data_IF_984739187387
#
_entry.id   IF_984739187387
#
_cell.length_a   1.000
_cell.length_b   1.000
_cell.length_c   1.000
_cell.angle_alpha   90.00
_cell.angle_beta   90.00
_cell.angle_gamma   90.00
#
_symmetry.space_group_name_H-M   'P 1'
#
loop_
_entity.id
_entity.type
_entity.pdbx_description
1 polymer ?
#
# COMPACT_ATOMS: atom_id res chain seq x y z
N UNK A 1 0.11 29.55 -14.77
CA UNK A 1 1.40 29.71 -15.34
C UNK A 1 1.74 29.21 -14.03
N UNK A 2 2.80 28.40 -14.10
CA UNK A 2 3.70 28.18 -12.40
C UNK A 2 4.92 28.62 -12.43
N UNK A 3 5.54 29.08 -11.24
CA UNK A 3 6.96 29.96 -11.38
C UNK A 3 7.68 29.09 -10.32
N UNK A 4 9.25 28.89 -11.01
CA UNK A 4 9.88 28.40 -10.37
C UNK A 4 10.95 30.11 -10.00
N UNK A 5 10.71 29.79 -8.50
CA UNK A 5 11.76 31.20 -8.08
C UNK A 5 12.67 30.73 -7.05
N UNK A 6 14.12 31.79 -7.17
CA UNK A 6 15.16 31.53 -6.52
C UNK A 6 15.20 32.04 -5.01
N UNK A 7 15.55 30.98 -4.01
CA UNK A 7 15.57 31.11 -2.58
C UNK A 7 16.30 32.67 -2.18
N UNK A 8 17.60 32.47 -3.09
CA UNK A 8 18.56 33.87 -2.81
C UNK A 8 17.95 34.91 -3.28
N UNK A 9 17.24 35.27 -4.35
CA UNK A 9 17.03 36.88 -4.50
C UNK A 9 15.60 36.70 -4.96
N UNK A 10 14.83 35.80 -5.36
CA UNK A 10 13.18 35.84 -5.67
C UNK A 10 13.21 35.81 -7.12
N UNK A 11 14.70 35.89 -8.21
CA UNK A 11 14.22 35.90 -9.45
C UNK A 11 13.73 34.68 -10.02
N UNK A 12 12.70 35.17 -11.30
CA UNK A 12 12.37 33.81 -11.79
C UNK A 12 13.36 33.00 -12.91
N UNK A 13 13.28 32.27 -12.26
CA UNK A 13 14.52 30.90 -13.24
C UNK A 13 13.46 29.96 -14.03
N UNK A 14 12.34 30.00 -13.99
CA UNK A 14 11.26 29.24 -15.00
C UNK A 14 10.00 29.38 -15.03
N UNK A 15 9.14 29.74 -15.70
CA UNK A 15 8.16 29.78 -15.69
C UNK A 15 7.07 28.70 -16.79
N UNK A 16 6.19 27.61 -15.99
CA UNK A 16 5.81 26.90 -16.50
C UNK A 16 4.00 26.89 -17.00
N UNK A 17 3.82 26.83 -18.23
CA UNK A 17 2.77 27.33 -18.48
C UNK A 17 1.93 25.84 -18.38
N UNK A 18 0.72 26.42 -18.12
CA UNK A 18 -0.89 25.55 -17.96
C UNK A 18 -1.99 26.04 -19.55
N UNK A 19 -2.63 25.42 -19.73
CA UNK A 19 -3.56 26.05 -20.39
C UNK A 19 -4.82 26.43 -19.92
N UNK A 20 -5.03 27.26 -18.73
CA UNK A 20 -5.90 27.45 -18.18
C UNK A 20 -5.39 27.96 -16.36
N UNK A 21 -5.62 28.91 -15.83
CA UNK A 21 -5.45 29.20 -14.57
C UNK A 21 -5.35 27.90 -13.57
N UNK A 22 -4.22 28.20 -13.01
CA UNK A 22 -3.69 27.67 -11.85
C UNK A 22 -4.30 27.55 -10.69
N UNK A 23 -4.99 26.55 -9.53
CA UNK A 23 -5.61 26.66 -8.82
C UNK A 23 -5.50 25.71 -7.85
N UNK A 24 -3.96 24.85 -8.08
CA UNK A 24 -3.61 24.26 -6.95
C UNK A 24 -2.18 24.51 -6.91
N UNK A 25 -2.09 23.98 -5.45
CA UNK A 25 -0.63 24.22 -5.01
C UNK A 25 0.60 22.81 -5.70
N UNK A 26 1.37 23.77 -6.50
CA UNK A 26 2.50 23.14 -7.00
C UNK A 26 3.39 22.27 -6.46
N UNK A 27 3.71 21.17 -6.52
CA UNK A 27 3.85 19.69 -5.99
C UNK A 27 5.42 19.79 -6.50
N UNK A 28 6.42 19.15 -5.96
CA UNK A 28 8.10 18.58 -5.85
C UNK A 28 8.60 17.95 -4.95
N UNK A 29 9.39 17.33 -5.11
CA UNK A 29 10.08 16.13 -3.94
C UNK A 29 11.01 16.20 -4.44
N UNK A 30 12.41 16.49 -4.04
CA UNK A 30 13.83 16.26 -4.13
C UNK A 30 14.44 15.78 -5.40
N UNK A 31 13.69 15.72 -6.24
CA UNK A 31 14.18 15.38 -7.59
C UNK A 31 13.51 16.56 -9.53
N UNK A 32 14.40 16.41 -10.37
CA UNK A 32 14.32 17.01 -11.42
C UNK A 32 12.50 17.24 -12.40
N UNK A 33 11.33 17.23 -11.33
CA UNK A 33 10.15 17.30 -11.66
C UNK A 33 9.40 18.45 -10.77
N UNK A 34 8.47 19.25 -11.59
CA UNK A 34 7.44 20.01 -10.99
C UNK A 34 5.77 20.26 -11.55
N UNK A 35 5.42 19.49 -10.64
CA UNK A 35 3.85 19.34 -10.76
C UNK A 35 3.04 20.65 -10.97
N UNK A 36 1.80 20.90 -12.06
CA UNK A 36 1.18 21.77 -11.48
C UNK A 36 -0.87 21.12 -12.39
N UNK A 37 -1.29 21.93 -12.15
CA UNK A 37 -2.74 21.60 -11.77
C UNK A 37 -3.90 22.79 -12.23
N UNK A 38 -4.69 23.02 -13.32
CA UNK A 38 -5.35 23.81 -13.78
C UNK A 38 -6.58 23.69 -13.28
N UNK A 39 -8.05 24.69 -13.37
CA UNK A 39 -8.80 24.62 -13.13
C UNK A 39 -9.98 24.11 -14.00
N UNK A 40 -9.50 23.68 -15.18
CA UNK A 40 -9.94 22.46 -15.70
C UNK A 40 -10.16 21.24 -15.60
N UNK A 41 -9.02 20.92 -14.73
CA UNK A 41 -9.10 19.40 -14.16
C UNK A 41 -8.03 18.92 -14.40
N UNK A 42 -6.78 19.63 -15.74
CA UNK A 42 -6.09 18.73 -15.72
C UNK A 42 -4.59 19.07 -14.54
N UNK A 43 -3.57 17.90 -14.57
CA UNK A 43 -2.95 17.69 -14.09
C UNK A 43 -1.57 17.80 -15.12
N UNK A 44 -0.22 18.57 -14.71
CA UNK A 44 0.89 18.72 -15.61
C UNK A 44 2.23 18.11 -15.06
N UNK A 45 2.55 17.92 -15.89
CA UNK A 45 4.29 17.23 -14.96
C UNK A 45 5.45 18.38 -16.13
N UNK A 46 6.58 19.09 -15.92
CA UNK A 46 7.14 19.51 -16.87
C UNK A 46 8.75 19.09 -15.90
N UNK A 47 9.63 19.17 -16.90
CA UNK A 47 11.41 19.02 -16.12
C UNK A 47 12.03 20.53 -15.59
N UNK A 48 11.76 20.03 -14.48
CA UNK A 48 12.81 20.99 -13.59
C UNK A 48 13.93 21.92 -14.42
N UNK A 49 14.65 21.33 -15.20
CA UNK A 49 16.19 21.92 -15.52
C UNK A 49 16.17 22.52 -17.02
N UNK A 50 14.94 22.46 -17.60
CA UNK A 50 14.70 22.51 -18.61
C UNK A 50 13.37 23.59 -18.85
N UNK A 51 12.40 23.41 -18.37
CA UNK A 51 11.28 23.33 -18.26
C UNK A 51 10.17 23.20 -19.02
N UNK A 52 10.63 21.93 -19.76
CA UNK A 52 9.89 21.40 -20.44
C UNK A 52 8.22 20.48 -20.39
N UNK A 53 7.32 20.84 -20.72
CA UNK A 53 6.35 20.09 -20.21
C UNK A 53 6.86 18.48 -20.87
N UNK A 54 6.36 17.46 -19.65
CA UNK A 54 6.76 16.81 -20.20
C UNK A 54 5.25 15.37 -20.48
N UNK A 55 4.13 15.83 -19.73
CA UNK A 55 3.09 15.35 -19.81
C UNK A 55 1.89 16.16 -19.23
N UNK A 56 0.38 15.88 -19.61
CA UNK A 56 -0.62 16.74 -19.35
C UNK A 56 -1.86 15.33 -18.99
N UNK A 57 -2.59 15.48 -18.39
CA UNK A 57 -3.64 14.40 -17.78
C UNK A 57 -4.68 15.16 -17.73
N UNK A 58 -6.13 14.33 -17.78
CA UNK A 58 -7.30 14.79 -17.00
C UNK A 58 -7.46 13.82 -16.27
N UNK A 59 -7.70 14.98 -14.97
CA UNK A 59 -8.32 13.61 -13.96
C UNK A 59 -9.63 13.50 -13.49
N UNK A 60 -10.72 13.89 -15.16
CA UNK A 60 -11.89 13.44 -15.33
C UNK A 60 -13.00 13.37 -13.58
N UNK A 61 -12.29 14.36 -12.99
CA UNK A 61 -12.62 13.83 -11.49
C UNK A 61 -12.73 15.35 -10.71
N UNK A 62 -12.78 16.32 -11.14
CA UNK A 62 -12.77 18.18 -10.96
C UNK A 62 -11.39 18.46 -10.88
N UNK A 63 -11.48 19.51 -10.37
CA UNK A 63 -9.74 20.36 -10.60
C UNK A 63 -9.77 20.18 -9.07
N UNK A 64 -7.68 19.91 -9.59
CA UNK A 64 -7.16 19.47 -8.71
C UNK A 64 -7.01 20.76 -7.35
N UNK A 65 -7.02 20.36 -6.10
CA UNK A 65 -6.81 20.95 -4.65
C UNK A 65 -5.34 21.46 -4.38
N UNK A 66 -4.89 20.36 -3.81
CA UNK A 66 -3.90 20.23 -3.45
C UNK A 66 -2.95 18.84 -4.12
N UNK A 67 -2.09 18.53 -3.74
CA UNK A 67 -1.08 17.41 -4.74
C UNK A 67 0.47 17.41 -3.95
N UNK A 68 0.78 16.17 -3.54
CA UNK A 68 1.91 15.97 -2.79
C UNK A 68 2.78 15.16 -4.21
N UNK A 69 3.88 14.36 -4.37
CA UNK A 69 4.31 14.09 -4.88
C UNK A 69 5.56 13.35 -3.81
N UNK A 70 5.48 11.83 -3.88
CA UNK A 70 6.46 11.19 -3.66
C UNK A 70 6.70 9.58 -3.55
N UNK A 71 7.82 9.09 -3.75
CA UNK A 71 7.94 7.47 -4.06
C UNK A 71 7.39 7.13 -5.59
N UNK A 72 7.83 7.91 -6.78
CA UNK A 72 7.15 8.23 -8.31
C UNK A 72 5.86 8.09 -8.07
N UNK A 73 4.92 9.00 -7.10
CA UNK A 73 3.69 8.34 -7.26
C UNK A 73 3.57 9.96 -6.89
N UNK A 74 2.25 10.62 -7.63
CA UNK A 74 1.45 12.12 -7.50
C UNK A 74 -0.03 11.41 -6.74
N UNK A 75 -0.31 12.12 -5.69
CA UNK A 75 -1.34 12.42 -4.63
C UNK A 75 -2.01 13.41 -5.41
N UNK A 76 -3.55 13.37 -5.62
CA UNK A 76 -4.19 14.51 -6.05
C UNK A 76 -5.38 14.68 -5.52
N UNK A 77 -5.95 15.69 -4.60
CA UNK A 77 -7.62 15.70 -3.91
C UNK A 77 -8.24 16.41 -4.90
N UNK A 78 -9.43 16.71 -5.12
CA UNK A 78 -9.90 16.93 -6.23
C UNK A 78 -11.57 17.93 -5.54
N UNK A 79 -11.86 18.65 -6.16
CA UNK A 79 -12.74 19.63 -5.66
C UNK A 79 -14.36 18.49 -5.93
N UNK A 80 -14.23 17.22 -6.33
CA UNK A 80 -15.37 16.31 -6.46
C UNK A 80 -14.94 15.46 -5.17
N UNK A 81 -13.96 15.66 -4.23
CA UNK A 81 -13.93 14.74 -3.06
C UNK A 81 -13.19 13.32 -3.35
N UNK A 82 -12.51 13.31 -4.72
CA UNK A 82 -11.62 12.28 -4.97
C UNK A 82 -9.95 12.10 -4.64
N UNK A 83 -9.70 11.69 -4.14
CA UNK A 83 -8.21 11.17 -3.91
C UNK A 83 -7.65 9.94 -4.88
N UNK A 84 -7.02 10.78 -5.49
CA UNK A 84 -6.07 10.04 -7.05
C UNK A 84 -4.78 9.89 -6.73
N UNK A 85 -4.46 8.83 -6.72
CA UNK A 85 -2.51 8.09 -6.84
C UNK A 85 -2.26 8.03 -8.78
N UNK A 86 -1.50 8.63 -9.07
CA UNK A 86 -0.92 8.81 -10.56
C UNK A 86 0.51 8.26 -10.00
N UNK A 87 0.75 7.06 -10.96
CA UNK A 87 2.16 6.67 -10.88
C UNK A 87 3.11 7.38 -12.15
N UNK A 88 3.85 8.07 -11.40
CA UNK A 88 5.09 8.83 -12.41
C UNK A 88 5.98 8.15 -12.42
N UNK A 89 6.44 6.69 -13.28
CA UNK A 89 7.31 6.29 -13.60
C UNK A 89 8.38 6.89 -15.32
N UNK A 90 9.54 7.32 -15.51
CA UNK A 90 9.92 7.54 -17.17
C UNK A 90 9.23 7.03 -17.97
N UNK A 91 8.87 6.04 -17.84
CA UNK A 91 8.81 5.16 -19.86
C UNK A 91 7.08 4.35 -19.76
N UNK A 92 6.16 4.35 -18.62
CA UNK A 92 4.91 4.16 -18.51
C UNK A 92 4.04 5.02 -19.03
N UNK A 93 4.19 6.62 -19.27
CA UNK A 93 3.99 7.91 -20.20
C UNK A 93 4.39 7.78 -21.16
N UNK A 94 4.96 7.58 -21.55
CA UNK A 94 5.61 7.45 -23.21
C UNK A 94 4.47 6.48 -24.22
N UNK A 95 4.64 5.67 -23.77
CA UNK A 95 3.58 4.58 -23.88
C UNK A 95 1.76 4.56 -24.06
N UNK A 96 1.76 5.83 -23.61
CA UNK A 96 0.25 6.26 -23.91
C UNK A 96 0.09 7.47 -24.63
N UNK A 97 0.69 8.08 -24.90
CA UNK A 97 0.84 9.39 -25.71
C UNK A 97 0.81 8.69 -27.34
N UNK A 98 1.45 7.96 -27.97
CA UNK A 98 1.76 8.08 -29.71
C UNK A 98 0.05 7.99 -30.34
N UNK A 99 -0.57 7.34 -29.79
CA UNK A 99 -2.00 7.27 -30.58
C UNK A 99 -3.40 7.20 -29.55
N UNK A 100 -4.27 8.46 -29.72
CA UNK A 100 -5.57 8.36 -29.53
C UNK A 100 -5.56 10.01 -30.15
N UNK A 101 -6.24 10.26 -31.43
CA UNK A 101 -7.50 10.83 -31.91
C UNK A 101 -8.18 10.43 -31.08
N UNK A 102 -8.88 11.27 -30.41
CA UNK A 102 -10.41 11.19 -29.88
C UNK A 102 -10.76 9.74 -29.32
N UNK A 103 -10.59 9.22 -28.45
CA UNK A 103 -10.63 8.10 -27.87
C UNK A 103 -11.32 8.50 -26.37
N UNK A 104 -12.14 7.78 -26.38
CA UNK A 104 -13.03 8.03 -24.65
C UNK A 104 -12.36 7.61 -23.48
N UNK A 105 -12.38 8.63 -22.91
CA UNK A 105 -11.85 8.32 -21.04
C UNK A 105 -11.60 6.85 -20.76
N UNK A 106 -10.42 6.89 -20.64
CA UNK A 106 -10.37 5.36 -20.02
C UNK A 106 -10.24 5.98 -18.17
N UNK A 107 -11.85 5.77 -17.73
CA UNK A 107 -11.58 5.52 -16.44
C UNK A 107 -10.39 5.25 -15.63
N UNK A 108 -10.00 6.49 -14.71
CA UNK A 108 -8.79 6.39 -13.74
C UNK A 108 -8.88 5.06 -12.75
N UNK A 109 -8.02 4.36 -12.72
CA UNK A 109 -8.01 3.34 -12.59
C UNK A 109 -7.60 3.64 -11.37
N UNK A 110 -8.50 3.65 -10.10
CA UNK A 110 -8.10 3.77 -8.30
C UNK A 110 -7.18 2.57 -8.34
N UNK A 111 -5.90 2.42 -8.04
CA UNK A 111 -6.00 1.18 -6.95
C UNK A 111 -6.33 1.20 -5.52
N UNK A 112 -7.07 0.10 -5.46
CA UNK A 112 -7.40 -0.15 -4.62
C UNK A 112 -6.58 -0.25 -3.23
N UNK A 113 -4.85 0.00 -3.16
CA UNK A 113 -4.26 -0.04 -2.42
C UNK A 113 -3.36 0.88 -2.06
N UNK A 114 -4.16 2.68 -1.84
CA UNK A 114 -2.93 3.45 -1.39
C UNK A 114 -3.18 3.36 0.32
N UNK A 115 -1.58 2.49 0.61
CA UNK A 115 -0.91 2.93 1.88
C UNK A 115 -0.25 4.15 1.35
N UNK A 116 -1.45 4.90 2.46
CA UNK A 116 -0.67 6.36 3.07
C UNK A 116 0.57 5.77 4.34
N UNK A 117 2.04 5.88 2.88
CA UNK A 117 3.19 6.10 4.78
C UNK A 117 2.71 7.42 4.75
N UNK A 118 2.45 7.87 6.15
CA UNK A 118 2.53 8.93 6.31
C UNK A 118 4.44 8.68 7.03
N UNK A 119 5.04 10.02 7.15
CA UNK A 119 6.46 9.93 7.83
C UNK A 119 6.76 9.19 9.02
N UNK A 120 7.15 8.71 9.20
CA UNK A 120 7.54 7.89 10.54
C UNK A 120 7.23 9.14 11.51
N UNK A 121 5.66 8.09 12.00
CA UNK A 121 5.55 9.95 13.28
C UNK A 121 6.14 9.46 14.07
N UNK A 122 6.51 10.44 14.55
CA UNK A 122 7.89 10.45 16.08
C UNK A 122 6.72 10.30 17.12
N UNK A 123 6.34 8.82 17.26
CA UNK A 123 5.58 8.80 18.70
C UNK A 123 6.42 8.63 20.03
N UNK A 124 5.83 9.49 20.58
CA UNK A 124 6.28 9.39 22.10
C UNK A 124 6.39 8.24 22.58
N UNK A 125 7.66 7.53 23.51
CA UNK A 125 8.01 6.84 24.07
C UNK A 125 7.01 6.75 25.22
N UNK A 126 6.19 5.45 25.81
CA UNK A 126 6.18 5.66 27.27
C UNK A 126 6.11 4.29 27.86
N UNK A 127 6.75 4.17 29.81
CA UNK A 127 6.72 3.27 30.26
C UNK A 127 5.52 3.60 30.87
N UNK A 128 4.75 4.15 30.96
CA UNK A 128 3.44 4.61 31.83
C UNK A 128 2.30 4.10 31.15
N UNK A 129 1.62 3.21 31.97
CA UNK A 129 0.10 2.79 30.74
C UNK A 129 -1.02 3.61 30.95
N UNK A 130 -1.08 3.75 32.94
CA UNK A 130 -1.99 4.82 33.15
C UNK A 130 -3.40 4.26 33.29
N UNK A 131 -4.17 5.13 32.83
CA UNK A 131 -5.55 4.47 32.26
C UNK A 131 -5.79 4.42 30.71
N UNK A 132 -4.64 3.96 30.05
CA UNK A 132 -5.04 3.89 28.70
C UNK A 132 -4.88 2.12 28.52
N UNK A 133 -5.40 1.87 27.09
CA UNK A 133 -5.26 0.57 26.96
C UNK A 133 -4.34 -0.07 25.98
N UNK A 134 -3.55 -1.29 25.96
CA UNK A 134 -2.10 -1.74 25.45
C UNK A 134 -2.70 -2.01 23.94
N UNK A 135 -2.26 -2.07 23.18
CA UNK A 135 -2.73 -2.03 22.20
C UNK A 135 -1.05 -3.33 21.76
N UNK A 136 -1.46 -4.71 21.10
CA UNK A 136 0.05 -5.28 20.19
C UNK A 136 -0.36 -5.58 19.03
N UNK A 137 0.99 -5.12 18.31
CA UNK A 137 0.86 -5.79 17.23
C UNK A 137 1.39 -7.37 16.64
N UNK A 138 0.18 -7.83 16.25
CA UNK A 138 0.46 -9.64 15.77
C UNK A 138 0.80 -9.75 14.39
N UNK A 139 1.38 -10.99 14.27
CA UNK A 139 1.83 -11.70 12.64
C UNK A 139 -0.10 -11.96 12.26
N UNK A 140 -0.74 -12.12 11.34
CA UNK A 140 -1.89 -12.26 11.21
C UNK A 140 -1.94 -14.19 11.27
N UNK A 141 -0.80 -14.63 10.73
CA UNK A 141 -0.62 -16.07 10.65
C UNK A 141 0.58 -16.81 10.98
N UNK A 142 0.53 -17.43 11.93
CA UNK A 142 2.05 -17.66 12.18
C UNK A 142 2.82 -18.62 11.26
N UNK A 143 3.94 -19.06 11.49
CA UNK A 143 4.79 -19.74 10.73
C UNK A 143 4.26 -21.16 10.42
N UNK A 144 3.65 -21.61 11.59
CA UNK A 144 2.77 -23.22 11.64
C UNK A 144 1.89 -23.32 10.50
N UNK A 145 0.75 -22.04 10.64
CA UNK A 145 -0.35 -21.70 9.34
C UNK A 145 0.27 -21.60 8.28
N UNK A 146 1.38 -20.76 8.24
CA UNK A 146 1.77 -20.83 6.55
C UNK A 146 2.14 -22.13 5.74
N UNK A 147 2.82 -23.27 7.27
CA UNK A 147 3.46 -23.98 6.44
C UNK A 147 2.02 -25.37 6.36
N UNK A 148 0.79 -24.95 7.03
CA UNK A 148 -0.57 -25.43 6.53
C UNK A 148 -0.74 -25.32 5.38
N UNK A 149 -0.87 -23.88 5.01
CA UNK A 149 -1.27 -23.54 3.65
C UNK A 149 -0.37 -24.23 2.39
N UNK A 150 0.70 -23.64 2.77
CA UNK A 150 1.80 -24.43 2.19
C UNK A 150 1.34 -25.82 1.47
N UNK A 151 1.29 -26.92 2.51
CA UNK A 151 1.01 -28.44 2.55
C UNK A 151 0.26 -28.70 1.20
N UNK A 152 -1.17 -27.80 1.48
CA UNK A 152 -2.48 -27.20 1.07
C UNK A 152 -2.40 -27.62 -0.70
N UNK A 153 -1.63 -26.43 -1.21
CA UNK A 153 -1.36 -25.88 -2.13
C UNK A 153 -0.46 -27.07 -2.68
N UNK A 154 0.78 -27.43 -2.00
CA UNK A 154 1.44 -28.47 -2.85
C UNK A 154 0.78 -29.89 -2.75
N UNK A 155 -0.45 -30.58 -2.05
CA UNK A 155 -1.09 -31.78 -1.94
C UNK A 155 -2.08 -31.72 -3.56
N UNK A 156 -1.95 -32.43 -4.46
CA UNK A 156 -2.64 -32.02 -5.73
C UNK A 156 -4.39 -32.69 -5.55
N UNK A 157 -4.49 -33.68 -4.19
CA UNK A 157 -5.81 -33.60 -4.15
C UNK A 157 -6.91 -32.52 -3.26
N UNK A 158 -6.02 -32.00 -2.85
CA UNK A 158 -7.40 -30.86 -1.92
C UNK A 158 -7.04 -29.36 -2.95
N UNK A 159 -8.84 -29.71 -2.83
CA UNK A 159 -9.93 -28.72 -3.62
C UNK A 159 -10.14 -27.38 -2.51
N UNK A 160 -10.17 -28.21 -1.11
CA UNK A 160 -10.39 -27.10 0.49
C UNK A 160 -9.51 -27.39 1.49
N UNK A 161 -9.77 -26.75 1.90
CA UNK A 161 -8.83 -26.94 3.45
C UNK A 161 -9.15 -25.69 4.81
N UNK A 162 -9.62 -26.19 5.72
CA UNK A 162 -10.29 -25.09 7.03
C UNK A 162 -8.86 -25.05 8.06
N UNK A 163 -8.42 -23.46 7.82
CA UNK A 163 -7.39 -22.73 8.60
C UNK A 163 -8.21 -21.71 9.73
N UNK A 164 -7.87 -22.05 11.14
CA UNK A 164 -8.57 -21.16 12.08
C UNK A 164 -10.17 -20.96 11.98
N UNK A 165 -10.87 -22.00 11.52
CA UNK A 165 -12.19 -21.99 11.55
C UNK A 165 -12.70 -21.60 10.36
N UNK A 166 -11.84 -20.68 9.33
CA UNK A 166 -12.25 -20.56 7.96
C UNK A 166 -12.12 -21.39 7.21
N UNK A 167 -13.07 -21.65 5.73
CA UNK A 167 -12.38 -22.57 4.67
C UNK A 167 -11.65 -21.64 3.29
N UNK A 168 -11.01 -22.33 2.73
CA UNK A 168 -10.13 -21.64 2.05
C UNK A 168 -10.17 -22.97 0.65
N UNK A 169 -10.70 -22.25 -0.73
CA UNK A 169 -10.41 -23.41 -1.82
C UNK A 169 -8.90 -22.82 -2.27
N UNK A 170 -8.55 -24.13 -2.96
CA UNK A 170 -7.51 -23.99 -3.55
C UNK A 170 -7.49 -23.64 -4.77
N UNK A 171 -6.99 -23.67 -5.64
CA UNK A 171 -7.67 -22.76 -7.30
C UNK A 171 -6.14 -23.43 -7.95
N UNK A 172 -6.45 -22.91 -9.30
CA UNK A 172 -5.33 -23.28 -10.15
C UNK A 172 -5.01 -21.74 -11.16
N UNK A 173 -4.02 -20.76 -10.83
CA UNK A 173 -3.75 -19.37 -11.19
C UNK A 173 -3.41 -19.91 -12.95
N UNK A 174 -3.48 -18.79 -13.28
CA UNK A 174 -3.38 -18.71 -15.42
C UNK A 174 -1.99 -18.96 -15.70
N UNK A 175 -1.47 -19.25 -14.65
CA UNK A 175 0.50 -20.37 -15.15
C UNK A 175 0.20 -21.47 -15.10
N UNK A 176 -0.88 -22.14 -14.34
CA UNK A 176 -0.90 -23.02 -13.67
C UNK A 176 -0.99 -23.88 -12.76
N UNK A 177 0.11 -22.60 -11.97
CA UNK A 177 0.23 -23.13 -10.98
C UNK A 177 -0.61 -23.29 -9.97
N UNK A 178 -0.98 -24.04 -8.41
CA UNK A 178 -1.67 -24.15 -7.60
C UNK A 178 -1.88 -22.88 -6.59
N UNK A 179 -2.60 -22.36 -5.88
CA UNK A 179 -2.77 -20.95 -5.26
C UNK A 179 -3.63 -20.76 -4.47
N UNK A 180 -3.65 -20.19 -3.52
CA UNK A 180 -5.49 -20.04 -2.43
C UNK A 180 -4.86 -18.14 -2.39
N UNK A 181 -6.10 -17.54 -2.19
CA UNK A 181 -6.43 -16.30 -1.95
C UNK A 181 -6.80 -16.20 -0.36
N UNK A 182 -5.80 -15.77 0.26
CA UNK A 182 -6.58 -15.36 1.99
C UNK A 182 -6.28 -14.07 2.41
N UNK A 183 -7.52 -12.89 2.34
CA UNK A 183 -7.34 -11.88 2.89
C UNK A 183 -6.73 -10.96 1.77
N UNK A 184 -6.89 -10.76 0.67
CA UNK A 184 -6.58 -10.44 -0.20
C UNK A 184 -4.95 -10.98 -1.11
N UNK A 185 -4.19 -11.37 -0.22
CA UNK A 185 -2.82 -11.93 -0.38
C UNK A 185 -2.87 -13.32 -1.08
N UNK A 186 -2.04 -13.57 -2.14
CA UNK A 186 -2.02 -14.18 -2.62
C UNK A 186 -0.97 -15.17 -2.40
N UNK A 187 -1.12 -16.93 -2.33
CA UNK A 187 -0.09 -17.76 -1.64
C UNK A 187 -0.08 -18.85 -2.99
N UNK A 188 0.74 -18.65 -3.32
CA UNK A 188 1.04 -19.48 -4.58
C UNK A 188 2.66 -20.29 -4.74
N UNK A 189 2.76 -21.57 -5.49
CA UNK A 189 3.99 -22.58 -5.53
C UNK A 189 4.47 -22.19 -6.69
N UNK A 190 5.68 -22.09 -6.55
CA UNK A 190 6.78 -22.05 -7.72
C UNK A 190 6.10 -22.04 -9.09
N UNK A 191 6.54 -21.51 -9.85
CA UNK A 191 6.12 -21.63 -11.69
C UNK A 191 7.45 -22.11 -11.97
N UNK A 192 6.96 -24.10 -12.47
CA UNK A 192 7.63 -24.65 -12.89
C UNK A 192 8.56 -24.39 -14.19
N UNK A 193 7.74 -23.63 -15.00
CA UNK A 193 8.08 -23.41 -16.16
C UNK A 193 9.17 -22.21 -16.40
N UNK A 194 9.54 -21.48 -15.88
CA UNK A 194 10.25 -20.25 -15.35
C UNK A 194 11.66 -20.63 -15.73
N UNK A 195 12.65 -20.23 -16.12
CA UNK A 195 14.04 -20.17 -16.45
C UNK A 195 15.00 -19.64 -15.00
N UNK A 196 14.06 -19.37 -13.97
CA UNK A 196 14.35 -19.03 -12.44
C UNK A 196 15.42 -20.32 -11.85
N UNK A 197 16.38 -20.06 -11.02
CA UNK A 197 17.06 -21.37 -10.10
C UNK A 197 15.78 -21.79 -9.22
N UNK A 198 14.91 -21.04 -8.58
CA UNK A 198 13.60 -21.34 -7.96
C UNK A 198 12.83 -22.47 -8.77
N UNK A 199 13.08 -21.99 -10.06
CA UNK A 199 11.44 -22.89 -10.85
C UNK A 199 12.61 -24.47 -11.38
N UNK A 200 13.79 -24.13 -11.18
CA UNK A 200 14.63 -25.03 -11.11
C UNK A 200 14.70 -26.48 -10.59
N UNK A 201 14.69 -25.85 -9.00
CA UNK A 201 14.97 -25.98 -7.61
C UNK A 201 13.05 -27.03 -7.87
N UNK A 202 12.17 -26.07 -7.78
CA UNK A 202 11.04 -26.80 -7.90
C UNK A 202 10.21 -27.87 -8.14
N UNK A 203 11.34 -27.98 -10.01
CA UNK A 203 10.92 -29.03 -10.94
C UNK A 203 11.75 -30.39 -10.38
N UNK A 204 12.99 -30.01 -9.86
CA UNK A 204 13.48 -30.80 -8.64
C UNK A 204 13.06 -31.68 -7.56
N UNK A 205 11.79 -31.14 -7.07
CA UNK A 205 10.87 -31.41 -6.18
C UNK A 205 11.01 -30.55 -4.87
N UNK A 206 11.46 -30.29 -4.71
CA UNK A 206 11.46 -28.69 -3.52
C UNK A 206 10.13 -28.22 -3.89
N UNK A 207 9.10 -28.08 -2.31
CA UNK A 207 8.31 -27.32 -2.19
C UNK A 207 8.31 -26.04 -2.40
N UNK A 208 8.24 -25.13 -2.89
CA UNK A 208 8.34 -23.75 -2.84
C UNK A 208 7.37 -22.46 -3.02
N UNK A 209 6.91 -21.83 -2.21
CA UNK A 209 5.47 -21.25 -1.96
C UNK A 209 5.92 -19.76 -1.43
N UNK A 210 5.00 -19.13 -2.57
CA UNK A 210 5.33 -17.49 -1.96
C UNK A 210 4.19 -16.93 -1.83
N UNK A 211 4.10 -15.94 -0.76
CA UNK A 211 2.87 -15.19 -0.19
C UNK A 211 3.26 -13.73 -1.10
N UNK A 212 2.69 -13.76 -1.89
CA UNK A 212 2.61 -11.90 -2.48
C UNK A 212 1.35 -10.94 -1.79
N UNK A 213 1.78 -10.47 -1.20
CA UNK A 213 1.03 -9.14 -0.48
C UNK A 213 1.40 -7.79 -1.18
N UNK A 214 0.97 -7.01 -2.34
CA UNK A 214 1.03 -5.83 -3.06
C UNK A 214 2.54 -5.05 -2.38
N UNK A 215 3.41 -5.48 -3.00
CA UNK A 215 4.92 -5.00 -2.60
C UNK A 215 5.94 -5.54 -1.40
N UNK A 216 4.87 -5.83 -0.56
CA UNK A 216 5.44 -7.36 0.59
C UNK A 216 5.77 -8.69 -0.14
N UNK A 217 6.58 -9.37 0.08
CA UNK A 217 6.25 -10.82 -0.06
C UNK A 217 7.24 -11.98 1.07
N UNK A 218 6.83 -13.01 1.01
CA UNK A 218 6.97 -14.34 2.00
C UNK A 218 7.42 -15.48 1.23
N UNK A 219 8.00 -16.42 1.81
CA UNK A 219 8.70 -17.53 0.85
C UNK A 219 9.02 -18.37 1.88
N UNK A 220 8.22 -19.60 1.31
CA UNK A 220 8.40 -21.05 2.14
C UNK A 220 9.54 -22.08 1.43
N UNK A 221 10.36 -22.27 1.89
CA UNK A 221 11.01 -23.70 0.80
C UNK A 221 10.71 -24.99 1.73
N UNK A 222 10.11 -26.00 1.47
CA UNK A 222 9.68 -27.40 1.61
C UNK A 222 9.01 -26.94 3.47
N UNK A 223 9.19 -27.39 4.48
CA UNK A 223 8.86 -27.02 5.57
C UNK A 223 9.53 -25.82 6.64
N UNK A 224 10.04 -24.79 5.90
CA UNK A 224 10.73 -24.18 6.41
C UNK A 224 10.39 -22.38 6.06
N UNK A 225 9.37 -21.71 6.55
CA UNK A 225 9.19 -20.69 6.77
C UNK A 225 10.64 -19.78 6.36
N UNK A 226 11.17 -18.89 5.40
CA UNK A 226 11.72 -17.68 5.14
C UNK A 226 11.56 -16.72 5.44
N UNK A 227 10.54 -16.28 5.11
CA UNK A 227 10.33 -15.21 5.04
C UNK A 227 8.54 -15.04 5.27
N UNK A 228 8.03 -14.37 6.58
CA UNK A 228 6.69 -14.43 6.74
C UNK A 228 6.21 -13.34 6.38
N UNK A 229 5.67 -12.88 5.30
CA UNK A 229 4.81 -12.32 4.56
C UNK A 229 3.62 -11.56 4.59
N UNK A 230 3.04 -12.24 5.51
CA UNK A 230 1.16 -11.97 6.39
C UNK A 230 1.32 -10.88 6.67
N UNK A 231 0.18 -10.11 6.82
CA UNK A 231 -0.20 -8.85 7.42
C UNK A 231 0.18 -9.07 9.00
N UNK A 232 0.39 -7.35 9.19
CA UNK A 232 0.38 -7.39 10.80
C UNK A 232 -0.55 -6.35 11.31
N UNK A 233 -1.22 -7.30 12.01
CA UNK A 233 -2.75 -6.64 12.88
C UNK A 233 -1.96 -6.08 14.00
N UNK A 234 -3.57 -5.13 14.15
CA UNK A 234 -3.38 -4.70 16.11
C UNK A 234 -4.81 -5.72 16.90
N UNK A 235 -4.81 -5.69 17.89
CA UNK A 235 -5.90 -6.25 19.08
C UNK A 235 -5.12 -5.82 20.44
N UNK A 236 -6.22 -5.58 21.36
CA UNK A 236 -6.12 -5.71 22.55
C UNK A 236 -4.87 -6.87 23.11
N UNK A 237 -3.49 -6.32 23.73
CA UNK A 237 -2.87 -7.11 24.31
C UNK A 237 -3.46 -7.69 25.85
N UNK A 238 -4.78 -7.41 26.66
CA UNK A 238 -5.14 -8.05 27.59
C UNK A 238 -6.79 -7.63 27.57
N UNK A 239 -7.28 -8.92 28.48
CA UNK A 239 -9.13 -8.24 28.55
C UNK A 239 -9.07 -7.54 29.41
N UNK A 240 -8.28 -6.48 29.85
CA UNK A 240 -8.48 -5.61 31.17
C UNK A 240 -9.48 -4.33 30.13
N UNK A 241 -10.50 -4.23 31.32
CA UNK A 241 -11.12 -3.14 30.68
C UNK A 241 -12.79 -3.98 29.90
N UNK A 242 -12.20 -5.27 29.84
CA UNK A 242 -13.48 -6.00 29.02
C UNK A 242 -13.35 -5.62 27.51
N UNK A 243 -12.06 -5.57 27.39
CA UNK A 243 -12.18 -5.65 25.57
C UNK A 243 -11.53 -7.39 24.88
N UNK A 244 -11.89 -7.60 24.03
CA UNK A 244 -11.74 -8.66 23.63
C UNK A 244 -10.41 -9.34 22.21
N UNK A 245 -9.56 -9.89 23.12
CA UNK A 245 -8.17 -9.67 22.34
C UNK A 245 -8.04 -10.40 21.49
N UNK A 246 -9.32 -11.29 20.87
CA UNK A 246 -9.16 -11.54 19.51
C UNK A 246 -9.82 -10.90 18.21
N UNK A 247 -10.53 -9.49 19.02
CA UNK A 247 -10.80 -8.91 18.01
C UNK A 247 -10.35 -7.45 17.75
N UNK A 248 -9.90 -7.78 16.14
CA UNK A 248 -8.96 -6.42 15.66
C UNK A 248 -9.20 -5.12 15.72
N UNK A 249 -7.78 -4.59 15.80
CA UNK A 249 -8.38 -3.08 15.56
C UNK A 249 -7.56 -2.38 15.04
N UNK A 250 -8.31 -1.48 14.45
CA UNK A 250 -7.92 -0.57 13.16
C UNK A 250 -7.17 0.31 13.65
N UNK A 251 -5.94 0.11 13.15
CA UNK A 251 -4.27 0.76 14.23
C UNK A 251 -3.74 1.36 12.87
N UNK A 252 -2.89 2.57 12.60
CA UNK A 252 -2.11 3.27 11.94
C UNK A 252 -1.23 1.90 11.14
N UNK A 253 -0.98 1.73 9.57
CA UNK A 253 -0.33 0.69 8.67
C UNK A 253 1.21 0.85 9.25
N UNK A 254 1.68 2.18 9.08
CA UNK A 254 3.18 2.65 9.34
C UNK A 254 3.90 2.33 10.42
N UNK A 255 2.84 2.61 11.72
CA UNK A 255 3.03 1.81 12.84
C UNK A 255 3.66 0.63 13.08
N UNK A 256 2.90 -0.14 12.40
CA UNK A 256 2.89 -1.57 12.68
C UNK A 256 4.32 -2.52 12.98
N UNK A 257 4.75 -2.75 13.78
CA UNK A 257 6.32 -3.53 13.71
C UNK A 257 6.01 -4.66 13.65
N UNK A 258 6.46 -5.68 13.91
CA UNK A 258 6.25 -7.09 14.98
C UNK A 258 6.76 -7.49 16.12
N UNK A 259 5.84 -7.69 16.77
CA UNK A 259 6.02 -7.83 18.81
C UNK A 259 5.99 -6.34 19.13
N UNK A 260 6.04 -5.55 18.35
CA UNK A 260 5.38 -3.68 18.93
C UNK A 260 4.57 -3.59 19.85
N UNK A 261 4.37 -3.24 20.90
CA UNK A 261 3.28 -2.64 21.40
C UNK A 261 3.06 -1.14 21.57
N UNK A 262 1.69 -0.78 22.06
CA UNK A 262 1.41 0.57 21.98
C UNK A 262 0.68 0.98 23.53
N UNK A 263 0.57 2.13 23.53
CA UNK A 263 -0.39 2.68 24.62
C UNK A 263 -1.89 3.49 24.23
N UNK A 264 -2.32 3.06 23.99
CA UNK A 264 -3.84 4.20 23.42
C UNK A 264 -4.67 4.75 24.67
N UNK A 265 -4.93 5.78 24.40
CA UNK A 265 -5.62 6.60 25.28
C UNK A 265 -6.86 5.94 25.23
N UNK A 266 -8.01 5.43 24.07
CA UNK A 266 -8.92 4.57 24.19
C UNK A 266 -9.03 3.88 22.98
N UNK A 267 -10.26 3.05 23.30
CA UNK A 267 -10.70 2.25 22.29
C UNK A 267 -12.06 2.43 22.37
N UNK A 268 -12.72 2.27 20.54
CA UNK A 268 -14.32 2.24 20.02
C UNK A 268 -14.62 1.60 19.39
N UNK A 269 -15.36 0.86 20.06
CA UNK A 269 -16.36 -0.29 19.43
C UNK A 269 -16.49 0.23 17.91
N UNK A 270 -16.55 -0.22 16.80
CA UNK A 270 -17.03 0.16 15.49
C UNK A 270 -18.83 -0.42 15.50
N UNK A 271 -19.07 0.28 14.59
CA UNK A 271 -21.00 0.11 14.65
C UNK A 271 -20.86 -1.06 13.85
N UNK A 272 -20.32 -2.18 13.30
CA UNK A 272 -20.93 -3.47 12.78
C UNK A 272 -20.09 -4.47 14.24
N UNK A 273 -19.84 -3.64 15.27
CA UNK A 273 -18.98 -4.68 16.43
C UNK A 273 -17.76 -5.60 16.06
N UNK A 274 -17.77 -5.05 14.62
CA UNK A 274 -16.55 -5.87 14.45
C UNK A 274 -14.89 -6.11 14.31
N UNK A 275 -14.74 -4.95 14.78
CA UNK A 275 -13.05 -4.17 15.25
C UNK A 275 -13.45 -2.72 16.37
N UNK A 276 -12.64 -2.61 16.89
CA UNK A 276 -12.32 -1.60 17.61
C UNK A 276 -11.47 -0.45 16.83
N UNK A 277 -11.63 0.57 17.22
CA UNK A 277 -10.73 2.17 16.47
C UNK A 277 -10.03 2.67 17.57
N UNK A 278 -8.95 2.28 17.56
CA UNK A 278 -7.87 4.13 18.49
C UNK A 278 -8.69 5.48 18.14
N UNK A 279 -8.99 6.13 19.37
CA UNK A 279 -9.27 6.99 19.83
C UNK A 279 -8.37 7.96 20.84
N UNK A 280 -7.84 9.20 20.49
CA UNK A 280 -6.92 9.62 21.40
C UNK A 280 -5.44 9.29 21.22
N UNK A 281 -4.83 9.44 22.14
CA UNK A 281 -3.45 9.69 21.40
C UNK A 281 -2.76 8.19 21.94
N UNK A 282 -1.32 8.28 20.60
CA UNK A 282 -0.71 6.84 20.68
C UNK A 282 0.47 7.11 21.01
N UNK A 283 1.28 6.33 21.79
CA UNK A 283 2.51 6.28 22.49
C UNK A 283 2.71 4.93 22.67
N UNK A 284 4.19 4.77 22.28
CA UNK A 284 5.24 3.21 21.95
C UNK A 284 5.35 2.93 23.32
N UNK A 285 4.86 1.80 23.18
CA UNK A 285 5.40 1.05 24.84
C UNK A 285 6.46 0.46 24.89
N UNK A 286 7.73 0.98 25.33
CA UNK A 286 8.45 0.61 25.95
C UNK A 286 9.03 0.05 27.18
N UNK A 287 9.60 -0.81 26.83
CA UNK A 287 10.29 -1.72 28.35
C UNK A 287 11.11 -1.44 29.26
#
# INVERSE_FOLDING_TARGET
>A
SIHQVSCVDGSVVHTFDCDAPVVSSASTFGSERIFGADEDGFVYCFNKEDGNRLWKLSTDRGAALSMHYSDERLFVVTTLGFLLCIDVEPDSLKAKISTATRAAATKAVVPSDITVTLPDVDIEETNDVGDGVIVEIYQEFSDADLLAISEHIHNPDTTLFTLNGTEYAVETHKNGSRCVKINGILYIEQNKKKSSSYATRAANGEKITWVCNSGKWGLIINDEVKYNGTRLLARPATNDKGFDTNKPVQFPKNLRKKDARFVVEQLVESESAEFYRVQGKIQKLVQ
#
